data_IF_100625419763
#
_entry.id   IF_100625419763
#
_cell.length_a   1.000
_cell.length_b   1.000
_cell.length_c   1.000
_cell.angle_alpha   90.00
_cell.angle_beta   90.00
_cell.angle_gamma   90.00
#
_symmetry.space_group_name_H-M   'P 1'
#
loop_
_entity.id
_entity.type
_entity.pdbx_description
1 polymer ?
#
# COMPACT_ATOMS: atom_id res chain seq x y z
N UNK A 1 -17.74 -5.03 -12.55
CA UNK A 1 -16.90 -6.06 -12.18
C UNK A 1 -16.23 -5.54 -10.79
N UNK A 2 -16.57 -6.16 -9.59
CA UNK A 2 -16.00 -6.16 -8.01
C UNK A 2 -14.41 -5.28 -8.38
N UNK A 3 -14.57 -3.98 -7.59
CA UNK A 3 -13.21 -3.41 -7.49
C UNK A 3 -12.36 -4.31 -6.50
N UNK A 4 -11.37 -4.66 -6.24
CA UNK A 4 -10.72 -5.30 -5.20
C UNK A 4 -10.44 -4.37 -4.52
N UNK A 5 -10.43 -4.82 -2.96
CA UNK A 5 -10.26 -3.25 -1.94
C UNK A 5 -8.54 -2.98 -2.56
N UNK A 6 -7.53 -3.78 -3.53
CA UNK A 6 -6.13 -3.48 -3.82
C UNK A 6 -6.35 -2.30 -4.51
N UNK A 7 -6.93 -2.63 -5.46
CA UNK A 7 -6.66 -1.82 -6.76
C UNK A 7 -7.38 -0.01 -6.30
N UNK A 8 -8.39 0.27 -5.43
CA UNK A 8 -9.13 1.16 -5.20
C UNK A 8 -7.67 1.62 -4.20
N UNK A 9 -6.72 0.84 -3.20
CA UNK A 9 -6.31 1.32 -2.39
C UNK A 9 -4.73 1.82 -3.23
N UNK A 10 -4.20 0.99 -4.03
CA UNK A 10 -3.31 1.64 -4.58
C UNK A 10 -3.53 2.86 -5.85
N UNK A 11 -4.60 3.01 -6.39
CA UNK A 11 -5.17 4.60 -6.85
C UNK A 11 -5.04 5.48 -6.23
N UNK A 12 -5.44 5.53 -4.69
CA UNK A 12 -5.00 6.75 -3.16
C UNK A 12 -3.82 6.34 -3.31
N UNK A 13 -3.06 5.44 -2.80
CA UNK A 13 -1.50 5.56 -2.28
C UNK A 13 -0.57 6.00 -3.81
N UNK A 14 -0.64 5.74 -4.48
CA UNK A 14 0.59 5.79 -5.84
C UNK A 14 0.45 7.78 -5.80
N UNK A 15 -0.27 8.12 -5.84
CA UNK A 15 0.21 9.71 -5.88
C UNK A 15 0.80 9.88 -4.19
N UNK A 16 0.55 9.73 -3.30
CA UNK A 16 0.92 9.70 -1.91
C UNK A 16 2.69 9.14 -1.62
N UNK A 17 2.68 8.36 -2.32
CA UNK A 17 4.18 7.09 -2.42
C UNK A 17 4.80 7.89 -3.82
N UNK A 18 4.75 8.24 -4.52
CA UNK A 18 5.02 9.28 -5.73
C UNK A 18 5.50 10.63 -5.38
N UNK A 19 4.47 11.46 -4.64
CA UNK A 19 4.61 12.86 -3.78
C UNK A 19 5.86 12.31 -2.29
N UNK A 20 6.13 11.66 -1.69
CA UNK A 20 7.07 11.31 -0.98
C UNK A 20 8.35 10.72 -1.76
N UNK A 21 8.39 10.92 -3.13
CA UNK A 21 9.72 9.82 -3.57
C UNK A 21 10.17 8.35 -2.96
N UNK A 22 8.76 7.94 -2.57
CA UNK A 22 8.39 6.50 -2.33
C UNK A 22 7.85 5.49 -3.26
N UNK A 23 8.46 4.13 -3.61
CA UNK A 23 7.91 2.88 -4.35
C UNK A 23 7.00 2.08 -3.58
N UNK A 24 5.67 2.27 -3.91
CA UNK A 24 4.77 1.08 -4.02
C UNK A 24 5.11 -0.32 -4.36
N UNK A 25 5.63 -0.98 -3.40
CA UNK A 25 5.95 -2.44 -4.07
C UNK A 25 4.56 -3.57 -3.90
N UNK A 26 4.17 -3.35 -3.10
CA UNK A 26 2.68 -4.58 -3.02
C UNK A 26 1.53 -3.82 -1.71
N UNK A 27 0.57 -4.61 -2.28
CA UNK A 27 -0.49 -4.12 -1.51
C UNK A 27 -1.05 -5.59 -1.37
N UNK A 28 -1.73 -6.02 -0.12
CA UNK A 28 -2.33 -6.71 0.37
C UNK A 28 -2.89 -6.72 1.27
N UNK A 29 -4.89 -7.55 0.78
CA UNK A 29 -5.71 -7.32 1.81
C UNK A 29 -6.46 -8.81 2.22
N UNK A 30 -5.54 -8.83 3.62
CA UNK A 30 -5.70 -10.40 4.12
C UNK A 30 -6.48 -10.67 5.03
N UNK A 31 -6.74 -11.75 4.99
CA UNK A 31 -8.34 -11.95 6.32
C UNK A 31 -7.29 -12.76 7.22
N UNK A 32 -7.13 -12.46 8.74
CA UNK A 32 -6.51 -13.22 9.96
C UNK A 32 -7.30 -13.10 10.88
N UNK A 33 -8.11 -14.50 11.36
CA UNK A 33 -9.14 -15.00 11.74
C UNK A 33 -10.65 -14.14 11.50
N UNK A 34 -10.75 -13.17 12.71
CA UNK A 34 -12.29 -12.53 12.16
C UNK A 34 -11.93 -11.12 11.67
N UNK A 35 -10.80 -10.82 11.60
CA UNK A 35 -10.54 -9.33 10.89
C UNK A 35 -10.06 -9.73 9.64
N UNK A 36 -10.29 -8.18 8.94
CA UNK A 36 -9.19 -7.63 7.58
C UNK A 36 -8.22 -6.91 7.74
N UNK A 37 -7.05 -7.04 7.39
CA UNK A 37 -5.83 -6.60 7.58
C UNK A 37 -5.21 -5.89 6.15
N UNK A 38 -5.17 -4.83 5.73
CA UNK A 38 -4.63 -4.11 4.35
C UNK A 38 -2.91 -3.91 4.69
N UNK A 39 -2.40 -4.45 4.25
CA UNK A 39 -0.93 -4.59 3.88
C UNK A 39 -0.66 -3.49 3.18
N UNK A 40 0.36 -2.54 3.06
CA UNK A 40 1.32 -1.80 1.87
C UNK A 40 2.51 -1.68 2.56
N UNK A 41 3.43 -2.48 1.55
CA UNK A 41 4.72 -2.52 1.39
C UNK A 41 5.09 -1.15 0.13
N UNK A 42 5.87 -0.16 0.98
CA UNK A 42 6.44 0.87 0.51
C UNK A 42 7.85 0.81 0.44
N UNK A 43 8.47 1.21 -0.28
CA UNK A 43 10.20 1.23 -0.12
C UNK A 43 10.74 2.21 -0.84
N UNK A 44 11.87 2.85 -0.78
CA UNK A 44 12.71 3.75 -1.25
C UNK A 44 13.98 3.64 -1.55
N UNK A 45 14.69 4.39 -2.70
CA UNK A 45 16.64 4.33 -2.94
C UNK A 45 16.89 5.18 -1.75
N UNK A 46 16.26 6.12 -1.31
CA UNK A 46 17.03 6.75 -0.29
C UNK A 46 16.94 6.53 1.18
N UNK A 47 15.92 5.80 1.15
CA UNK A 47 15.57 5.05 2.71
C UNK A 47 14.63 5.42 3.32
N UNK A 48 13.53 4.16 4.30
CA UNK A 48 12.90 4.67 4.88
C UNK A 48 12.79 4.59 6.08
N UNK A 49 13.17 5.94 6.90
CA UNK A 49 12.68 6.12 7.83
C UNK A 49 11.90 6.56 8.86
N UNK A 50 11.03 5.48 9.42
CA UNK A 50 9.46 5.40 10.56
C UNK A 50 10.30 6.37 11.56
N UNK A 51 10.18 7.72 11.29
CA UNK A 51 9.99 8.30 13.10
C UNK A 51 8.65 8.06 13.89
#
# INVERSE_FOLDING_TARGET
MSKKVTDTVQEMAQPIVDSLQLELVDIEFVKEGQSWFLRVFIDSDDGVDIE
#
